data_IF_160650617544
#
_entry.id   IF_160650617544
#
_cell.length_a   1.000
_cell.length_b   1.000
_cell.length_c   1.000
_cell.angle_alpha   90.00
_cell.angle_beta   90.00
_cell.angle_gamma   90.00
#
_symmetry.space_group_name_H-M   'P 1'
#
loop_
_entity.id
_entity.type
_entity.pdbx_description
1 polymer ?
#
# COMPACT_ATOMS: atom_id res chain seq x y z
N UNK A 1 -30.55 -0.61 -8.99
CA UNK A 1 -29.56 -0.11 -8.82
C UNK A 1 -28.28 -0.52 -9.80
N UNK A 2 -27.78 0.04 -10.79
CA UNK A 2 -26.97 -0.39 -12.05
C UNK A 2 -25.67 -0.91 -10.73
N UNK A 3 -25.89 -2.30 -11.29
CA UNK A 3 -24.26 -3.17 -11.53
C UNK A 3 -23.50 -2.18 -11.74
N UNK A 4 -22.18 -1.47 -11.22
CA UNK A 4 -21.44 -0.77 -11.57
C UNK A 4 -20.38 -1.92 -12.07
N UNK A 5 -20.14 -2.17 -13.12
CA UNK A 5 -18.98 -3.23 -14.09
C UNK A 5 -18.30 -2.41 -14.11
N UNK A 6 -16.74 -2.67 -13.13
CA UNK A 6 -15.25 -1.80 -13.33
C UNK A 6 -14.78 -2.29 -13.98
N UNK A 7 -14.52 -1.84 -14.98
CA UNK A 7 -13.54 -1.69 -15.87
C UNK A 7 -11.85 -1.23 -15.46
N UNK A 8 -11.37 -2.59 -15.24
CA UNK A 8 -9.77 -2.41 -14.30
C UNK A 8 -8.82 -2.11 -15.41
N UNK A 9 -7.64 -1.73 -14.76
CA UNK A 9 -6.29 -2.03 -15.23
C UNK A 9 -6.47 -4.04 -15.66
N UNK A 10 -6.29 -4.08 -16.28
CA UNK A 10 -6.46 -5.83 -16.86
C UNK A 10 -5.77 -6.48 -16.49
N UNK A 11 -6.01 -7.52 -16.12
CA UNK A 11 -5.02 -8.70 -15.49
C UNK A 11 -4.17 -9.51 -16.35
N UNK A 12 -3.98 -8.84 -17.91
CA UNK A 12 -3.21 -9.50 -18.79
C UNK A 12 -2.40 -8.51 -18.96
N UNK A 13 -1.81 -7.61 -18.88
CA UNK A 13 -0.98 -7.00 -19.23
C UNK A 13 0.57 -7.11 -17.94
N UNK A 14 1.58 -6.74 -18.43
CA UNK A 14 3.20 -6.60 -17.47
C UNK A 14 2.78 -5.84 -16.34
N UNK A 15 3.50 -5.95 -15.50
CA UNK A 15 3.36 -4.70 -14.61
C UNK A 15 3.77 -3.45 -14.79
N UNK A 16 4.97 -3.14 -15.74
CA UNK A 16 5.14 -1.96 -16.24
C UNK A 16 4.35 -1.41 -17.30
N UNK A 17 3.54 -2.25 -17.76
CA UNK A 17 2.24 -1.57 -18.89
C UNK A 17 0.98 -1.52 -18.20
N UNK A 18 1.10 -2.13 -17.03
CA UNK A 18 -0.08 -1.82 -16.04
C UNK A 18 -0.17 -0.43 -15.42
N UNK A 19 0.97 -0.33 -14.66
CA UNK A 19 1.66 1.42 -13.98
C UNK A 19 1.35 2.05 -14.79
N UNK A 20 2.18 2.37 -16.36
CA UNK A 20 2.24 3.18 -17.36
C UNK A 20 0.61 3.27 -18.07
N UNK A 21 -0.22 2.34 -18.03
CA UNK A 21 -1.81 2.98 -18.12
C UNK A 21 -2.60 3.57 -17.00
N UNK A 22 -2.21 3.18 -15.80
CA UNK A 22 -2.76 4.00 -14.75
C UNK A 22 -2.11 5.09 -14.50
N UNK A 23 -1.08 5.41 -14.78
CA UNK A 23 -0.38 6.77 -14.97
C UNK A 23 -0.70 7.92 -16.06
N UNK A 24 -1.58 7.48 -17.27
CA UNK A 24 -2.25 7.94 -18.16
C UNK A 24 -3.40 8.93 -17.05
N UNK A 25 -4.03 8.73 -16.53
CA UNK A 25 -5.30 9.26 -15.48
C UNK A 25 -5.15 10.00 -14.28
N UNK A 26 -3.41 10.20 -14.31
CA UNK A 26 -2.56 11.26 -13.59
C UNK A 26 -3.04 12.69 -13.46
N UNK A 27 -3.06 12.86 -14.48
CA UNK A 27 -3.59 14.24 -14.96
C UNK A 27 -4.54 14.80 -15.08
N UNK A 28 -5.58 13.67 -15.01
CA UNK A 28 -7.23 14.35 -14.51
C UNK A 28 -7.38 14.07 -13.38
N UNK A 29 -6.81 12.87 -12.35
CA UNK A 29 -7.04 12.49 -11.20
C UNK A 29 -6.15 13.82 -9.95
N UNK A 30 -5.17 14.68 -10.54
CA UNK A 30 -4.89 15.83 -10.08
C UNK A 30 -5.61 16.60 -10.56
N UNK A 31 -6.27 17.31 -11.39
CA UNK A 31 -7.31 18.02 -11.50
C UNK A 31 -8.49 17.96 -10.45
N UNK A 32 -8.49 16.59 -10.66
CA UNK A 32 -9.87 16.64 -9.81
C UNK A 32 -9.81 16.75 -8.55
N UNK A 33 -8.26 16.67 -7.99
CA UNK A 33 -8.00 16.27 -6.34
C UNK A 33 -7.92 17.97 -6.10
N UNK A 34 -7.28 19.06 -7.01
CA UNK A 34 -7.26 20.31 -7.30
C UNK A 34 -8.48 21.20 -6.97
N UNK A 35 -9.67 20.58 -7.14
CA UNK A 35 -10.85 21.06 -7.43
C UNK A 35 -11.37 20.91 -6.15
N UNK A 36 -11.24 19.65 -5.55
CA UNK A 36 -11.30 19.28 -4.16
C UNK A 36 -10.29 19.40 -2.88
N UNK A 37 -9.38 20.50 -3.14
CA UNK A 37 -8.47 20.69 -1.95
C UNK A 37 -9.23 22.00 -0.88
N UNK A 38 -10.01 22.81 -1.82
CA UNK A 38 -9.95 24.10 -0.86
C UNK A 38 -11.68 23.32 -0.06
N UNK A 39 -12.34 22.40 -0.52
CA UNK A 39 -13.38 21.67 0.12
C UNK A 39 -12.79 21.11 1.49
N UNK A 40 -11.71 20.07 1.17
CA UNK A 40 -10.95 19.37 1.96
C UNK A 40 -9.83 20.20 2.94
N UNK A 41 -9.64 21.53 2.69
CA UNK A 41 -9.21 22.45 3.73
C UNK A 41 -10.17 22.82 4.22
N UNK A 42 -10.85 22.91 4.30
CA UNK A 42 -12.17 23.99 4.73
C UNK A 42 -12.75 22.56 5.84
N UNK A 43 -12.97 21.82 5.08
CA UNK A 43 -13.63 20.40 6.02
C UNK A 43 -12.58 20.36 7.40
N UNK A 44 -11.07 20.25 6.75
CA UNK A 44 -10.06 20.24 8.06
C UNK A 44 -10.41 20.94 8.78
N UNK A 45 -10.19 22.34 8.50
CA UNK A 45 -9.95 23.76 9.83
C UNK A 45 -11.47 23.64 11.09
N UNK A 46 -12.41 23.37 10.18
CA UNK A 46 -14.06 22.96 11.14
C UNK A 46 -14.28 21.89 12.40
N UNK A 47 -13.15 20.96 11.47
CA UNK A 47 -13.32 19.44 12.69
C UNK A 47 -11.65 19.09 12.47
N UNK A 48 -10.71 20.34 13.77
CA UNK A 48 -9.43 19.54 13.66
C UNK A 48 -9.32 17.98 14.51
N UNK A 49 -10.15 17.55 15.21
CA UNK A 49 -10.56 16.00 16.09
C UNK A 49 -10.66 14.89 14.99
N UNK A 50 -10.57 15.17 13.64
CA UNK A 50 -10.52 14.08 12.64
C UNK A 50 -9.30 14.07 12.14
N UNK A 51 -8.50 12.90 12.95
CA UNK A 51 -7.18 12.65 12.32
C UNK A 51 -7.55 11.28 11.32
N UNK A 52 -8.17 10.84 11.57
CA UNK A 52 -8.46 9.59 10.54
C UNK A 52 -8.41 10.22 8.65
N UNK A 53 -7.69 9.77 8.08
CA UNK A 53 -7.84 9.96 6.11
C UNK A 53 -9.25 9.49 5.66
N UNK A 54 -9.08 10.82 5.23
CA UNK A 54 -10.53 10.86 3.99
C UNK A 54 -10.26 10.21 3.14
N UNK A 55 -11.42 9.22 2.28
CA UNK A 55 -11.53 8.74 1.50
C UNK A 55 -12.38 8.86 0.37
N UNK A 56 -12.11 9.38 -0.98
CA UNK A 56 -13.02 9.61 -2.28
C UNK A 56 -12.78 8.83 -2.92
N UNK A 57 -14.43 8.53 -3.61
CA UNK A 57 -13.94 7.24 -5.23
C UNK A 57 -14.30 8.30 -5.52
N UNK A 58 -13.19 7.58 -6.78
CA UNK A 58 -13.48 8.68 -7.86
C UNK A 58 -13.30 7.81 -9.58
N UNK A 59 -13.69 7.88 -10.46
CA UNK A 59 -13.92 7.05 -11.61
C UNK A 59 -13.35 7.83 -12.83
N UNK A 60 -12.33 7.22 -13.07
CA UNK A 60 -11.35 7.95 -14.39
C UNK A 60 -12.40 7.89 -15.60
N UNK A 61 -12.15 8.93 -16.11
CA UNK A 61 -12.77 9.28 -17.93
C UNK A 61 -12.38 7.35 -19.09
N UNK A 62 -11.54 7.01 -18.30
CA UNK A 62 -10.85 5.38 -18.96
C UNK A 62 -11.60 4.33 -18.20
N UNK A 63 -12.58 4.58 -17.02
CA UNK A 63 -13.45 3.79 -16.30
C UNK A 63 -12.52 3.42 -15.57
N UNK A 64 -11.44 3.24 -15.06
CA UNK A 64 -10.80 3.06 -13.94
C UNK A 64 -11.03 3.28 -12.81
N UNK A 65 -11.02 2.74 -11.86
CA UNK A 65 -11.47 3.00 -10.52
C UNK A 65 -10.91 3.47 -9.64
N UNK A 66 -10.76 4.51 -8.64
CA UNK A 66 -9.62 4.95 -8.00
C UNK A 66 -10.12 5.36 -6.45
N UNK A 67 -9.29 5.02 -5.24
CA UNK A 67 -9.76 5.69 -4.24
C UNK A 67 -8.60 6.64 -3.50
N UNK A 68 -9.11 8.12 -3.30
CA UNK A 68 -7.90 8.75 -3.44
C UNK A 68 -8.04 8.88 -1.43
N UNK A 69 -6.87 8.56 -1.15
CA UNK A 69 -6.76 8.95 0.60
C UNK A 69 -6.16 10.29 0.95
N UNK A 70 -6.68 10.81 1.64
CA UNK A 70 -6.43 12.36 2.02
C UNK A 70 -6.11 12.36 3.73
N UNK A 71 -4.50 12.42 3.46
CA UNK A 71 -3.72 12.04 4.89
C UNK A 71 -3.68 13.54 5.96
N UNK A 72 -4.34 14.31 6.37
CA UNK A 72 -3.74 15.37 7.36
C UNK A 72 -2.53 15.78 8.09
N UNK A 73 -1.35 15.89 7.29
CA UNK A 73 0.04 16.32 7.69
C UNK A 73 -0.11 18.03 8.17
N UNK A 74 1.27 17.68 9.24
CA UNK A 74 0.94 18.92 9.48
C UNK A 74 2.03 20.03 8.74
N UNK A 75 1.14 20.77 7.89
CA UNK A 75 1.55 22.19 7.44
C UNK A 75 0.88 21.70 6.02
N UNK A 76 0.67 20.26 5.63
CA UNK A 76 0.34 20.25 3.99
C UNK A 76 -0.68 18.43 3.86
N UNK A 77 -1.57 18.72 3.17
CA UNK A 77 -2.36 17.37 2.87
C UNK A 77 -1.83 16.34 2.38
N UNK A 78 -1.61 15.38 2.52
CA UNK A 78 -0.84 14.46 2.08
C UNK A 78 -2.11 13.20 0.96
N UNK A 79 -1.82 13.60 -0.21
CA UNK A 79 -2.61 12.70 -1.46
C UNK A 79 -1.88 11.28 -1.16
N UNK A 80 -2.57 10.21 -1.30
CA UNK A 80 -1.83 9.07 -2.16
C UNK A 80 -3.53 8.41 -3.19
N UNK A 81 -3.39 7.98 -3.96
CA UNK A 81 -4.39 6.98 -4.89
C UNK A 81 -4.32 5.67 -5.17
N UNK A 82 -5.10 4.80 -4.75
CA UNK A 82 -5.09 3.40 -4.93
C UNK A 82 -6.19 3.22 -5.82
N UNK A 83 -5.44 2.15 -7.01
CA UNK A 83 -6.68 1.63 -8.10
C UNK A 83 -6.26 -0.06 -7.73
N UNK A 84 -7.18 -0.83 -8.17
CA UNK A 84 -6.59 -2.25 -7.89
C UNK A 84 -7.40 -2.49 -9.08
N UNK A 85 -7.24 -4.37 -8.78
CA UNK A 85 -8.19 -5.32 -9.95
C UNK A 85 -7.83 -6.55 -9.88
N UNK A 86 -8.59 -7.38 -10.05
CA UNK A 86 -8.53 -8.65 -9.21
C UNK A 86 -8.22 -9.76 -10.12
N UNK A 87 -7.12 -10.80 -10.26
CA UNK A 87 -6.47 -11.50 -10.83
C UNK A 87 -7.28 -12.63 -11.41
N UNK A 88 -7.17 -13.76 -12.51
CA UNK A 88 -7.78 -14.42 -12.92
C UNK A 88 -7.66 -15.49 -11.92
N UNK A 89 -6.84 -15.58 -11.24
CA UNK A 89 -6.81 -16.70 -9.55
C UNK A 89 -7.95 -15.97 -8.81
N UNK A 90 -8.63 -15.14 -9.14
CA UNK A 90 -9.66 -14.03 -8.06
C UNK A 90 -8.86 -13.61 -6.86
N UNK A 91 -7.23 -13.47 -6.91
CA UNK A 91 -6.81 -12.69 -5.94
C UNK A 91 -6.61 -11.27 -6.20
N UNK A 92 -6.75 -10.21 -5.26
CA UNK A 92 -6.96 -8.89 -5.60
C UNK A 92 -5.65 -8.20 -5.53
N UNK A 93 -5.13 -7.47 -6.64
CA UNK A 93 -3.95 -6.78 -6.21
C UNK A 93 -3.77 -4.90 -6.66
N UNK A 94 -3.24 -4.48 -6.43
CA UNK A 94 -3.39 -2.82 -6.47
C UNK A 94 -1.90 -2.25 -6.56
N UNK A 95 -2.37 -0.91 -6.82
CA UNK A 95 -1.59 -0.07 -7.33
C UNK A 95 -1.93 1.45 -6.34
N UNK A 96 -0.78 1.52 -5.68
CA UNK A 96 -0.39 2.82 -4.95
C UNK A 96 -0.06 4.04 -5.54
N UNK A 97 -0.35 5.05 -6.29
CA UNK A 97 0.33 6.21 -6.80
C UNK A 97 0.26 7.36 -6.07
N UNK A 98 1.63 7.72 -5.38
CA UNK A 98 1.62 8.94 -5.07
C UNK A 98 1.94 10.25 -6.30
N UNK A 99 1.84 11.88 -5.42
CA UNK A 99 1.83 12.70 -5.87
C UNK A 99 3.06 13.29 -7.08
N UNK A 100 4.23 12.31 -6.57
CA UNK A 100 5.78 12.50 -7.54
C UNK A 100 5.46 11.60 -8.51
N UNK A 101 4.25 10.31 -8.79
CA UNK A 101 4.38 9.73 -9.58
C UNK A 101 5.11 8.25 -9.35
N UNK A 102 5.48 8.30 -8.18
CA UNK A 102 6.48 6.53 -7.71
C UNK A 102 4.84 5.87 -7.18
N UNK A 103 4.96 4.91 -8.02
CA UNK A 103 3.91 3.78 -7.92
C UNK A 103 4.56 2.11 -6.99
N UNK A 104 3.78 2.17 -6.07
CA UNK A 104 3.93 0.84 -5.23
C UNK A 104 2.59 0.08 -5.75
N UNK A 105 3.42 -1.36 -5.86
CA UNK A 105 2.42 -2.48 -6.32
C UNK A 105 2.44 -3.33 -5.31
N UNK A 106 0.94 -3.53 -5.32
CA UNK A 106 0.63 -4.54 -3.95
C UNK A 106 0.27 -5.71 -4.36
N UNK A 107 0.89 -6.57 -4.00
CA UNK A 107 1.01 -7.97 -5.01
C UNK A 107 -0.41 -8.83 -3.87
N UNK A 108 -1.08 -9.85 -4.84
CA UNK A 108 -2.07 -10.60 -4.07
C UNK A 108 -1.54 -10.92 -2.40
N UNK A 109 -0.25 -11.60 -2.07
CA UNK A 109 0.37 -12.35 -1.65
C UNK A 109 0.40 -11.44 -0.04
N UNK A 110 0.95 -9.77 -0.31
CA UNK A 110 1.12 -9.42 0.47
C UNK A 110 -0.49 -8.84 0.69
N UNK A 111 -0.93 -8.59 0.24
CA UNK A 111 -2.62 -8.59 0.56
C UNK A 111 -2.90 -9.13 0.99
N UNK A 112 -3.39 -10.60 0.77
CA UNK A 112 -3.82 -11.70 1.76
C UNK A 112 -2.92 -11.66 2.94
N UNK A 113 -1.27 -11.85 3.21
CA UNK A 113 -1.33 -12.04 4.61
C UNK A 113 -1.53 -10.61 5.34
N UNK A 114 -1.17 -9.37 5.22
CA UNK A 114 -2.10 -8.27 5.72
C UNK A 114 -3.63 -8.75 5.86
N UNK A 115 -4.66 -9.41 5.49
CA UNK A 115 -6.06 -9.66 5.20
C UNK A 115 -6.32 -10.46 6.01
N UNK A 116 -5.52 -11.15 6.06
CA UNK A 116 -5.61 -12.51 7.16
C UNK A 116 -5.68 -12.43 8.79
N UNK A 117 -4.77 -10.94 9.27
CA UNK A 117 -4.63 -10.95 10.09
C UNK A 117 -5.20 -9.57 10.77
N UNK A 118 -5.46 -8.49 10.10
CA UNK A 118 -6.52 -7.48 9.99
C UNK A 118 -7.62 -7.32 9.38
N UNK A 119 -8.03 -7.74 8.47
CA UNK A 119 -9.24 -7.75 8.17
C UNK A 119 -9.44 -9.37 7.40
N UNK A 120 -10.10 -9.74 8.03
CA UNK A 120 -9.88 -11.69 7.79
C UNK A 120 -11.67 -12.16 6.96
N UNK A 121 -12.59 -10.97 7.30
CA UNK A 121 -13.62 -11.24 7.17
C UNK A 121 -14.40 -10.39 5.25
N UNK A 122 -12.80 -9.17 6.01
CA UNK A 122 -13.69 -8.19 4.35
C UNK A 122 -13.03 -9.52 3.16
N UNK A 123 -14.03 -8.51 2.27
CA UNK A 123 -14.18 -9.26 0.43
C UNK A 123 -13.17 -8.83 -0.45
N UNK A 124 -12.57 -8.93 -1.26
CA UNK A 124 -11.38 -9.08 -1.68
C UNK A 124 -11.03 -7.01 -1.97
N UNK A 125 -11.87 -6.79 -2.43
CA UNK A 125 -12.01 -5.16 -2.76
C UNK A 125 -11.93 -4.63 -1.36
N UNK A 126 -12.77 -4.84 -0.22
CA UNK A 126 -12.80 -4.45 1.32
C UNK A 126 -11.34 -4.60 2.00
N UNK A 127 -10.57 -5.85 1.49
CA UNK A 127 -8.84 -6.12 1.74
C UNK A 127 -8.00 -5.21 1.79
N UNK A 128 -7.96 -4.87 -0.30
CA UNK A 128 -7.23 -4.07 -0.65
C UNK A 128 -7.34 -2.56 -0.22
N UNK A 129 -8.50 -1.89 0.04
CA UNK A 129 -8.98 -0.80 0.38
C UNK A 129 -8.35 -0.61 1.82
N UNK A 130 -8.77 -1.38 3.05
CA UNK A 130 -8.28 -1.81 4.33
C UNK A 130 -6.49 -1.83 4.20
N UNK A 131 -5.96 -2.57 3.35
CA UNK A 131 -4.17 -2.29 3.70
C UNK A 131 -4.16 -0.63 3.05
N UNK A 132 -4.93 -0.22 2.10
CA UNK A 132 -4.19 1.45 1.73
C UNK A 132 -4.61 2.11 2.91
N UNK A 133 -6.49 1.61 3.57
CA UNK A 133 -6.34 2.46 4.67
C UNK A 133 -5.85 2.71 6.47
N UNK A 134 -5.31 1.62 6.17
CA UNK A 134 -3.98 1.02 7.35
C UNK A 134 -2.66 1.55 7.54
N UNK A 135 -2.53 1.23 6.11
CA UNK A 135 -0.39 1.72 5.92
C UNK A 135 -0.92 3.03 5.10
N UNK A 136 -0.46 4.05 5.35
CA UNK A 136 0.34 5.51 5.70
C UNK A 136 1.13 5.62 4.70
N UNK A 137 2.25 5.49 5.15
CA UNK A 137 3.49 5.32 4.96
C UNK A 137 3.85 4.39 3.97
N UNK A 138 5.03 4.54 2.74
CA UNK A 138 5.76 3.46 2.33
C UNK A 138 7.44 3.81 2.07
N UNK A 139 8.27 4.25 3.35
CA UNK A 139 9.28 4.12 3.24
C UNK A 139 9.84 2.76 2.37
N UNK A 140 10.95 3.72 1.39
CA UNK A 140 11.44 2.27 0.68
C UNK A 140 13.28 2.24 1.27
N UNK A 141 13.82 1.10 0.96
CA UNK A 141 15.03 1.30 2.08
C UNK A 141 15.58 -0.04 0.99
N UNK A 142 16.75 0.66 0.10
CA UNK A 142 17.52 -0.70 -0.77
C UNK A 142 18.26 -1.73 0.22
N UNK A 143 17.86 -2.44 0.02
CA UNK A 143 18.62 -3.67 0.92
C UNK A 143 19.44 -4.25 0.21
N UNK A 144 19.89 -4.59 -1.46
CA UNK A 144 20.60 -5.17 -2.04
C UNK A 144 20.26 -4.97 -3.86
N UNK A 145 21.34 -4.26 -4.65
CA UNK A 145 21.32 -3.81 -5.67
C UNK A 145 21.22 -5.62 -6.43
N UNK A 146 20.27 -5.44 -7.39
CA UNK A 146 20.66 -6.76 -7.64
C UNK A 146 21.00 -6.89 -10.04
N UNK A 147 21.09 -5.78 -10.05
CA UNK A 147 21.10 -5.55 -11.85
C UNK A 147 21.38 -3.84 -11.68
N UNK A 148 21.35 -3.45 -13.15
CA UNK A 148 21.11 -2.05 -12.98
C UNK A 148 19.96 -1.27 -12.81
N UNK A 149 18.79 -2.07 -13.13
CA UNK A 149 17.35 -1.31 -12.76
C UNK A 149 16.83 -1.40 -12.04
N UNK A 150 17.49 -2.97 -11.15
CA UNK A 150 16.47 -3.87 -9.63
C UNK A 150 16.88 -3.48 -8.72
N UNK A 151 16.50 -3.64 -7.68
CA UNK A 151 16.94 -3.65 -6.62
C UNK A 151 15.88 -4.76 -5.47
N UNK A 152 16.30 -5.31 -4.66
CA UNK A 152 15.56 -5.69 -3.34
C UNK A 152 15.49 -4.84 -2.42
N UNK A 153 13.99 -4.48 -1.96
CA UNK A 153 14.02 -3.40 -1.07
C UNK A 153 13.17 -3.86 0.48
N UNK A 154 12.62 -3.18 1.25
CA UNK A 154 12.18 -3.19 2.44
C UNK A 154 11.62 -1.87 2.52
N UNK A 155 10.21 -2.34 2.45
CA UNK A 155 9.01 -1.45 2.83
C UNK A 155 8.34 -1.22 3.78
N UNK A 156 8.90 -0.24 4.70
CA UNK A 156 8.02 -0.07 5.82
C UNK A 156 7.08 1.08 5.97
N UNK A 157 6.21 0.14 6.36
CA UNK A 157 4.66 0.30 5.94
C UNK A 157 4.29 0.37 7.97
N UNK A 158 2.80 1.14 7.99
CA UNK A 158 2.50 1.13 9.92
C UNK A 158 2.12 0.47 10.56
N UNK A 159 1.54 -0.79 9.75
CA UNK A 159 1.10 -2.06 10.64
C UNK A 159 2.02 -2.98 10.23
N UNK A 160 3.29 -2.82 9.89
CA UNK A 160 4.56 -3.90 9.64
C UNK A 160 5.50 -3.55 8.54
N UNK A 161 6.18 -4.57 8.11
CA UNK A 161 6.89 -4.49 6.85
C UNK A 161 7.09 -4.87 5.28
N UNK A 162 7.03 -4.41 4.55
CA UNK A 162 6.72 -4.96 3.20
C UNK A 162 8.08 -5.81 2.55
N UNK A 163 8.22 -6.47 1.93
CA UNK A 163 9.60 -7.43 1.26
C UNK A 163 8.91 -7.03 -0.25
N UNK A 164 10.15 -7.00 -1.47
CA UNK A 164 10.00 -7.01 -2.66
C UNK A 164 10.93 -6.76 -3.60
N UNK A 165 10.88 -5.74 -4.48
CA UNK A 165 11.95 -5.52 -5.77
C UNK A 165 11.42 -3.83 -5.58
N UNK A 166 12.23 -2.98 -6.18
CA UNK A 166 12.25 -2.01 -7.16
C UNK A 166 12.79 -2.14 -8.19
N UNK A 167 12.26 -1.72 -9.41
CA UNK A 167 12.37 -1.26 -10.65
C UNK A 167 12.52 0.16 -11.05
N UNK A 168 13.85 0.48 -10.97
CA UNK A 168 14.01 2.08 -11.39
C UNK A 168 14.15 2.42 -12.12
N UNK A 169 14.14 1.73 -13.68
CA UNK A 169 13.99 1.88 -15.04
C UNK A 169 12.59 2.71 -15.29
N UNK A 170 11.40 2.04 -14.19
CA UNK A 170 10.02 2.17 -14.18
C UNK A 170 9.42 3.02 -13.56
N UNK A 171 10.48 2.96 -12.38
CA UNK A 171 10.26 4.03 -11.24
C UNK A 171 9.02 3.32 -10.02
N UNK A 172 8.86 1.63 -9.73
CA UNK A 172 8.01 0.75 -9.39
C UNK A 172 8.75 0.17 -8.23
N UNK A 173 7.84 0.27 -6.95
CA UNK A 173 7.93 -1.03 -5.86
C UNK A 173 7.05 -1.78 -5.85
N UNK A 174 7.70 -2.61 -5.73
CA UNK A 174 6.63 -4.30 -6.00
C UNK A 174 6.76 -4.66 -4.17
N UNK A 175 5.73 -4.66 -3.87
CA UNK A 175 5.57 -5.18 -2.31
C UNK A 175 4.80 -6.91 -2.58
N UNK A 176 5.60 -7.69 -2.43
CA UNK A 176 5.60 -9.32 -2.84
C UNK A 176 5.27 -9.93 -1.49
N UNK A 177 5.50 -9.05 -0.22
CA UNK A 177 4.99 -9.99 0.89
C UNK A 177 5.05 -8.89 1.80
N UNK A 178 4.32 -9.37 3.41
CA UNK A 178 4.22 -8.04 4.18
C UNK A 178 4.06 -8.94 5.49
N UNK A 179 4.72 -8.21 6.63
CA UNK A 179 4.93 -9.31 7.68
C UNK A 179 4.52 -7.79 8.96
N UNK A 180 3.25 -8.41 9.28
CA UNK A 180 3.07 -7.78 10.52
C UNK A 180 4.49 -7.17 11.73
N UNK A 181 4.22 -5.62 12.57
CA UNK A 181 5.50 -5.83 13.52
C UNK A 181 4.61 -7.07 14.48
N UNK A 182 3.41 -7.62 14.81
CA UNK A 182 3.46 -7.92 16.23
C UNK A 182 4.11 -9.95 15.54
N UNK A 183 4.46 -10.00 14.35
CA UNK A 183 5.17 -11.29 13.81
C UNK A 183 6.60 -11.05 13.91
N UNK A 184 6.80 -9.77 13.86
CA UNK A 184 8.01 -9.60 14.07
C UNK A 184 8.97 -9.55 14.71
N UNK A 185 7.86 -8.91 16.39
CA UNK A 185 8.54 -8.30 17.45
C UNK A 185 7.72 -9.48 18.77
N UNK A 186 7.51 -10.87 18.71
CA UNK A 186 6.30 -11.49 19.26
C UNK A 186 6.69 -11.69 20.72
N UNK A 187 8.00 -11.12 21.51
CA UNK A 187 8.18 -10.95 22.56
C UNK A 187 7.95 -9.59 23.11
N UNK A 188 6.97 -8.53 22.22
CA UNK A 188 5.90 -7.18 22.81
C UNK A 188 4.40 -7.11 22.52
N UNK A 189 3.95 -8.47 22.62
CA UNK A 189 2.58 -8.72 22.39
C UNK A 189 1.70 -7.83 23.71
N UNK A 190 1.89 -7.32 24.40
CA UNK A 190 0.64 -6.11 24.78
C UNK A 190 0.79 -4.87 25.10
N UNK A 191 1.67 -4.20 24.81
CA UNK A 191 1.90 -2.78 24.53
C UNK A 191 1.40 -2.86 23.10
N UNK A 192 0.63 -1.52 23.08
CA UNK A 192 0.51 -1.18 21.63
C UNK A 192 -0.95 -1.25 20.79
N UNK A 193 -1.91 -0.15 20.65
CA UNK A 193 -2.02 0.29 19.53
C UNK A 193 -1.30 0.74 18.11
N UNK A 194 -1.49 0.90 17.02
CA UNK A 194 -0.63 0.95 15.93
C UNK A 194 0.70 1.54 16.26
N UNK A 195 1.01 2.94 17.12
CA UNK A 195 1.98 3.52 17.38
C UNK A 195 3.23 2.78 17.52
N UNK A 196 3.00 2.08 18.97
CA UNK A 196 4.67 1.05 19.76
C UNK A 196 4.85 0.21 19.23
N UNK A 197 4.70 -0.31 18.23
CA UNK A 197 4.89 -2.05 18.00
C UNK A 197 5.94 -1.38 16.48
N UNK A 198 5.31 -0.55 15.84
CA UNK A 198 6.35 0.32 14.99
C UNK A 198 7.53 0.81 15.74
N UNK A 199 7.69 1.68 17.30
CA UNK A 199 8.07 1.84 17.76
C UNK A 199 8.98 1.16 18.45
N UNK A 200 8.21 -0.45 18.72
CA UNK A 200 9.24 -1.71 19.19
C UNK A 200 10.12 -2.23 17.78
N UNK A 201 9.48 -1.98 16.88
CA UNK A 201 10.35 -2.36 15.47
C UNK A 201 11.82 -1.13 15.32
N UNK A 202 11.36 -0.16 15.75
CA UNK A 202 12.31 0.34 15.31
C UNK A 202 13.63 1.10 16.39
N UNK A 203 13.47 0.55 17.55
CA UNK A 203 14.44 0.41 18.63
C UNK A 203 15.65 -0.56 18.19
N UNK A 204 14.78 -1.47 17.35
CA UNK A 204 16.27 -2.55 17.13
C UNK A 204 16.94 -2.57 15.87
N UNK A 205 18.65 -2.78 16.11
CA UNK A 205 19.51 -2.73 15.20
C UNK A 205 18.95 -3.09 14.29
N UNK A 206 19.40 -2.73 12.41
CA UNK A 206 19.35 -3.07 11.56
C UNK A 206 19.87 -4.38 11.34
N UNK A 207 20.65 -5.39 11.92
CA UNK A 207 20.98 -6.64 11.99
C UNK A 207 20.08 -7.39 12.46
N UNK A 208 19.41 -6.72 14.03
CA UNK A 208 18.29 -7.54 14.50
C UNK A 208 17.10 -7.68 13.69
N UNK A 209 17.19 -6.68 12.91
CA UNK A 209 15.67 -6.51 11.82
C UNK A 209 15.83 -7.03 10.66
N UNK A 210 16.82 -7.70 10.08
CA UNK A 210 17.15 -8.29 9.14
C UNK A 210 17.12 -9.55 9.42
N UNK A 211 17.62 -10.15 11.04
CA UNK A 211 17.49 -11.86 10.95
C UNK A 211 16.07 -11.82 11.72
N UNK A 212 14.98 -11.18 12.44
CA UNK A 212 13.64 -11.07 12.24
C UNK A 212 12.87 -11.60 10.92
N UNK A 213 13.25 -10.44 9.55
CA UNK A 213 12.72 -10.79 8.31
C UNK A 213 12.99 -11.75 7.70
N UNK A 214 14.12 -12.20 8.24
CA UNK A 214 14.75 -13.77 7.31
C UNK A 214 14.09 -14.37 7.93
N UNK A 215 13.82 -14.79 9.65
CA UNK A 215 13.24 -15.44 10.36
C UNK A 215 11.56 -15.77 9.83
N UNK A 216 11.13 -14.65 9.92
CA UNK A 216 9.88 -14.61 9.62
C UNK A 216 9.68 -14.88 8.24
N UNK A 217 10.40 -14.59 7.03
CA UNK A 217 10.29 -15.16 5.72
C UNK A 217 10.61 -16.48 5.35
N UNK A 218 11.88 -17.25 6.08
CA UNK A 218 11.38 -18.66 6.44
C UNK A 218 10.29 -19.36 6.94
N UNK A 219 9.55 -19.30 7.86
CA UNK A 219 8.57 -19.54 8.95
C UNK A 219 7.06 -19.49 7.69
N UNK A 220 7.47 -18.11 7.01
CA UNK A 220 5.80 -18.14 6.28
C UNK A 220 6.26 -19.56 4.87
N UNK A 221 7.43 -19.35 4.40
CA UNK A 221 7.81 -20.65 3.00
C UNK A 221 7.47 -21.86 3.58
N UNK A 222 7.88 -22.33 5.17
CA UNK A 222 7.68 -23.26 5.55
C UNK A 222 6.42 -23.60 5.45
N UNK A 223 5.32 -22.89 6.26
CA UNK A 223 3.97 -23.40 6.80
C UNK A 223 3.28 -23.39 5.66
N UNK A 224 3.80 -22.63 4.37
CA UNK A 224 2.98 -22.55 3.42
C UNK A 224 3.16 -23.56 1.94
N UNK A 225 4.05 -24.62 2.20
CA UNK A 225 4.54 -25.49 1.53
C UNK A 225 3.98 -27.10 2.40
N UNK A 226 3.54 -27.31 3.18
CA UNK A 226 2.89 -27.89 4.16
C UNK A 226 1.31 -27.98 3.71
#
# INVERSE_FOLDING_TARGET
MREIRFTMITSAMDLPARVADARKDLKMLWRHVDTLLPVLRLAAHRDPSIGDPMLFPWRSPRNNSWLLRFDRVAGAPALSALTWAIGADGRPFALVVGPKGTSHFIGATAIQWFSERFDPQGDPEERVQSFHYENRLYAVSVRRTMGTDLQEVRIDLDLGVGLGERDTANDIVHIAHFFSYAELCPERPQAIGRAGAREAWEVLSEAQQSDRIAFAARRSMRVRAA
#
